data_IF_871058321894
#
_entry.id   IF_871058321894
#
_cell.length_a   1.000
_cell.length_b   1.000
_cell.length_c   1.000
_cell.angle_alpha   90.00
_cell.angle_beta   90.00
_cell.angle_gamma   90.00
#
_symmetry.space_group_name_H-M   'P 1'
#
loop_
_entity.id
_entity.type
_entity.pdbx_description
1 polymer ?
#
# COMPACT_ATOMS: atom_id res chain seq x y z
N UNK A 1 45.24 36.70 32.56
CA UNK A 1 45.07 36.29 31.31
C UNK A 1 44.01 35.16 31.75
N UNK A 2 42.80 35.89 31.46
CA UNK A 2 41.40 34.54 31.33
C UNK A 2 41.05 34.75 29.66
N UNK A 3 41.30 33.50 29.12
CA UNK A 3 40.88 33.51 27.69
C UNK A 3 39.62 33.11 27.44
N UNK A 4 38.43 34.31 27.47
CA UNK A 4 36.91 33.40 27.29
C UNK A 4 36.79 33.30 25.99
N UNK A 5 36.21 31.74 25.39
CA UNK A 5 35.72 31.10 24.42
C UNK A 5 34.54 31.53 23.66
N UNK A 6 34.63 32.70 23.00
CA UNK A 6 33.73 32.95 22.57
C UNK A 6 32.23 31.52 22.01
N UNK A 7 31.34 31.32 22.17
CA UNK A 7 30.48 30.64 21.35
C UNK A 7 29.83 30.81 20.38
N UNK A 8 29.92 30.09 19.04
CA UNK A 8 29.47 30.74 17.77
C UNK A 8 28.11 30.66 17.79
N UNK A 9 27.82 32.02 17.39
CA UNK A 9 26.06 32.27 17.39
C UNK A 9 25.17 31.45 16.33
N UNK A 10 24.44 30.98 16.83
CA UNK A 10 23.51 29.97 16.15
C UNK A 10 22.92 31.04 15.10
N UNK A 11 23.36 30.97 14.05
CA UNK A 11 22.31 31.63 12.82
C UNK A 11 20.62 31.03 12.44
N UNK A 12 20.05 31.90 12.53
CA UNK A 12 18.63 31.56 12.21
C UNK A 12 18.19 30.62 11.33
N UNK A 13 17.86 29.15 11.67
CA UNK A 13 17.21 28.51 9.91
C UNK A 13 16.13 29.43 9.89
N UNK A 14 16.26 29.46 8.56
CA UNK A 14 14.82 30.46 7.73
C UNK A 14 13.90 29.12 7.84
N UNK A 15 12.92 29.21 8.26
CA UNK A 15 11.79 27.90 8.34
C UNK A 15 11.42 27.53 7.07
N UNK A 16 10.92 26.88 6.35
CA UNK A 16 10.21 27.11 4.87
C UNK A 16 8.64 27.06 4.89
N UNK A 17 8.51 28.03 5.01
CA UNK A 17 7.13 28.97 4.94
C UNK A 17 5.72 27.76 4.47
N UNK A 18 5.33 27.59 6.05
CA UNK A 18 4.03 26.59 5.61
C UNK A 18 3.86 26.31 7.64
N UNK A 19 4.78 26.30 8.46
CA UNK A 19 4.33 26.10 9.93
C UNK A 19 4.40 27.25 10.59
N UNK A 20 3.19 26.77 11.74
CA UNK A 20 3.10 28.36 13.26
C UNK A 20 4.86 28.71 13.77
N UNK A 21 4.61 29.75 14.17
CA UNK A 21 6.05 30.07 14.88
C UNK A 21 6.08 29.20 16.39
N UNK A 22 7.21 28.68 16.58
CA UNK A 22 7.40 28.14 17.55
C UNK A 22 6.99 28.50 18.96
N UNK A 23 5.78 28.00 19.75
CA UNK A 23 5.11 29.02 20.79
C UNK A 23 4.41 27.56 21.51
N UNK A 24 5.04 28.04 23.30
CA UNK A 24 4.73 26.84 24.02
C UNK A 24 5.65 25.63 24.01
N UNK A 25 4.69 24.58 24.25
CA UNK A 25 5.38 23.06 23.65
C UNK A 25 6.02 22.75 22.32
N UNK A 26 5.23 24.16 21.50
CA UNK A 26 5.46 23.10 19.87
C UNK A 26 6.52 23.74 19.34
N UNK A 27 7.44 23.29 18.69
CA UNK A 27 8.83 22.89 17.96
C UNK A 27 8.57 22.83 16.63
N UNK A 28 8.84 23.49 15.76
CA UNK A 28 8.39 22.92 14.40
C UNK A 28 9.52 22.40 14.15
N UNK A 29 10.56 22.38 14.70
CA UNK A 29 11.58 21.46 14.35
C UNK A 29 11.54 19.90 14.34
N UNK A 30 10.68 19.45 15.13
CA UNK A 30 9.92 18.24 14.80
C UNK A 30 8.90 17.78 14.34
N UNK A 31 8.97 18.68 13.13
CA UNK A 31 7.95 18.51 12.01
C UNK A 31 8.42 17.58 11.39
N UNK A 32 7.72 16.17 10.86
CA UNK A 32 8.37 15.16 9.88
C UNK A 32 7.25 14.76 9.59
N UNK A 33 7.55 14.98 7.64
CA UNK A 33 7.22 14.29 6.35
C UNK A 33 6.67 12.99 7.54
N UNK A 34 5.82 12.58 7.23
CA UNK A 34 5.62 11.26 7.46
C UNK A 34 3.98 11.14 6.36
N UNK A 35 4.33 10.05 5.65
CA UNK A 35 3.12 8.91 5.16
C UNK A 35 2.29 8.60 5.69
N UNK A 36 0.60 8.77 5.26
CA UNK A 36 -0.23 8.74 5.87
C UNK A 36 -0.37 7.02 6.43
N UNK A 37 -0.95 7.15 7.57
CA UNK A 37 -0.96 5.47 7.65
C UNK A 37 -2.76 5.84 8.83
N UNK A 38 -3.62 4.84 8.35
CA UNK A 38 -5.00 4.78 9.04
C UNK A 38 -5.24 3.29 9.03
N UNK A 39 -6.23 3.15 10.28
CA UNK A 39 -7.40 1.96 10.35
C UNK A 39 -9.03 1.90 10.61
N UNK A 40 -9.33 1.18 10.04
CA UNK A 40 -10.85 1.20 10.17
C UNK A 40 -10.83 -0.37 10.66
N UNK A 41 -11.60 -0.32 11.47
CA UNK A 41 -12.24 -1.06 12.83
C UNK A 41 -13.96 -1.20 12.70
N UNK A 42 -14.37 -2.37 12.82
CA UNK A 42 -15.69 -2.77 13.17
C UNK A 42 -15.73 -3.12 14.57
N UNK A 43 -16.01 -2.47 15.54
CA UNK A 43 -15.87 -3.01 17.30
C UNK A 43 -16.92 -4.35 17.03
N UNK A 44 -17.69 -4.31 16.20
CA UNK A 44 -18.78 -5.82 16.83
C UNK A 44 -18.32 -6.50 15.89
N UNK A 45 -17.20 -6.48 15.33
CA UNK A 45 -16.62 -7.87 14.16
C UNK A 45 -17.25 -8.06 13.29
N UNK A 46 -18.47 -7.65 12.62
CA UNK A 46 -19.13 -7.50 11.71
C UNK A 46 -18.41 -7.16 10.36
N UNK A 47 -18.43 -8.18 9.20
CA UNK A 47 -17.34 -7.89 8.13
C UNK A 47 -18.56 -7.22 7.38
N UNK A 48 -18.49 -6.12 6.52
CA UNK A 48 -19.64 -5.43 5.77
C UNK A 48 -17.97 -5.02 4.76
N UNK A 49 -18.59 -4.60 3.71
CA UNK A 49 -18.35 -3.60 2.47
C UNK A 49 -18.22 -2.19 2.49
N UNK A 50 -18.40 -1.62 3.83
CA UNK A 50 -18.78 -0.23 4.59
C UNK A 50 -17.11 -0.51 5.11
N UNK A 51 -16.90 -0.69 5.93
CA UNK A 51 -15.65 -0.80 5.87
C UNK A 51 -14.61 -0.67 5.12
N UNK A 52 -14.40 -1.05 4.16
CA UNK A 52 -13.75 -1.02 2.58
C UNK A 52 -13.94 0.28 2.19
N UNK A 53 -15.10 1.30 2.19
CA UNK A 53 -15.26 2.50 2.07
C UNK A 53 -14.83 3.24 2.44
N UNK A 54 -15.19 2.97 4.23
CA UNK A 54 -14.20 4.10 4.94
C UNK A 54 -12.73 3.72 4.90
N UNK A 55 -11.86 3.20 4.44
CA UNK A 55 -10.65 2.57 4.14
C UNK A 55 -10.11 3.20 3.16
N UNK A 56 -11.32 3.52 2.43
CA UNK A 56 -10.46 4.41 0.68
C UNK A 56 -10.76 5.82 0.89
N UNK A 57 -11.79 6.05 1.63
CA UNK A 57 -11.62 7.62 2.47
C UNK A 57 -10.99 7.99 3.31
N UNK A 58 -10.31 7.14 3.95
CA UNK A 58 -9.06 7.70 4.81
C UNK A 58 -7.77 7.73 3.91
N UNK A 59 -7.48 7.15 3.09
CA UNK A 59 -6.37 7.03 1.81
C UNK A 59 -7.21 8.70 1.32
N UNK A 60 -8.19 8.45 0.91
CA UNK A 60 -8.42 9.83 0.44
C UNK A 60 -8.25 11.34 1.08
N UNK A 61 -8.24 10.94 2.44
CA UNK A 61 -8.21 12.17 3.05
C UNK A 61 -6.66 12.42 3.53
N UNK A 62 -5.84 11.21 3.18
CA UNK A 62 -4.52 11.30 3.62
C UNK A 62 -4.24 11.62 2.44
N UNK A 63 -4.35 12.07 1.57
CA UNK A 63 -3.70 12.65 -0.12
C UNK A 63 -3.01 13.85 -0.17
N UNK A 64 -3.18 14.74 0.99
CA UNK A 64 -2.46 15.68 1.64
C UNK A 64 -0.87 15.46 2.37
N UNK A 65 -1.26 14.03 2.12
CA UNK A 65 0.56 13.39 3.37
C UNK A 65 0.48 12.62 1.90
N UNK A 66 0.72 12.52 0.54
CA UNK A 66 1.56 11.93 -0.16
C UNK A 66 2.14 12.26 -1.23
N UNK A 67 3.50 11.85 -1.18
CA UNK A 67 4.83 12.22 -2.13
C UNK A 67 3.98 12.12 -3.61
N UNK A 68 4.40 12.73 -4.22
CA UNK A 68 3.49 13.22 -6.14
C UNK A 68 4.86 13.07 -6.48
N UNK A 69 5.15 11.97 -7.56
CA UNK A 69 6.18 11.57 -8.43
C UNK A 69 6.32 13.14 -9.06
N UNK A 70 7.13 12.54 -10.13
CA UNK A 70 7.26 13.75 -11.69
C UNK A 70 5.90 14.34 -12.24
N UNK A 71 4.82 13.74 -12.04
CA UNK A 71 3.93 13.91 -13.08
C UNK A 71 2.93 13.89 -11.46
N UNK A 72 1.35 14.51 -12.11
CA UNK A 72 0.37 14.87 -10.93
C UNK A 72 -0.27 13.79 -11.09
N UNK A 73 -0.10 12.73 -11.67
CA UNK A 73 -0.81 11.45 -11.85
C UNK A 73 -0.26 10.10 -11.21
N UNK A 74 1.27 10.40 -10.96
CA UNK A 74 1.77 9.52 -10.29
C UNK A 74 2.40 9.52 -8.78
N UNK A 75 2.34 8.52 -7.73
CA UNK A 75 2.18 8.92 -6.75
C UNK A 75 3.42 7.59 -6.58
N UNK A 76 3.69 7.70 -5.08
CA UNK A 76 4.96 7.14 -4.67
C UNK A 76 4.19 5.16 -4.06
N UNK A 77 2.93 5.54 -3.70
CA UNK A 77 2.18 4.50 -3.65
C UNK A 77 1.05 4.42 -2.31
N UNK A 78 0.16 3.41 -2.41
CA UNK A 78 -1.35 3.60 -1.97
C UNK A 78 -1.85 2.19 -1.87
N UNK A 79 -2.73 2.16 -0.55
CA UNK A 79 -3.06 0.40 -0.25
C UNK A 79 -3.65 0.41 0.72
N UNK A 80 -4.56 -0.87 0.69
CA UNK A 80 -5.48 -1.25 1.62
C UNK A 80 -5.05 -2.82 1.74
N UNK A 81 -5.02 -3.00 3.56
CA UNK A 81 -4.60 -4.49 3.89
C UNK A 81 -6.14 -4.61 4.35
N UNK A 82 -6.73 -5.62 4.09
CA UNK A 82 -7.73 -6.44 4.48
C UNK A 82 -7.94 -7.68 4.34
N UNK A 83 -9.08 -8.13 5.60
CA UNK A 83 -9.22 -9.83 5.47
C UNK A 83 -9.64 -10.57 4.28
N UNK A 84 -9.66 -11.81 4.45
CA UNK A 84 -9.90 -13.09 3.23
C UNK A 84 -11.41 -12.52 2.86
N UNK A 85 -11.77 -12.06 1.78
CA UNK A 85 -13.18 -11.71 1.68
C UNK A 85 -13.54 -12.67 1.17
N UNK A 86 -14.03 -13.47 1.85
CA UNK A 86 -14.19 -15.14 1.04
C UNK A 86 -15.79 -14.85 0.21
N UNK A 87 -16.57 -14.09 0.87
CA UNK A 87 -17.93 -13.98 -0.52
C UNK A 87 -17.94 -13.74 -1.59
N UNK A 88 -16.61 -12.32 -1.76
CA UNK A 88 -16.26 -12.45 -3.02
C UNK A 88 -15.63 -13.31 -3.84
N UNK A 89 -14.36 -13.45 -2.65
CA UNK A 89 -13.84 -14.74 -3.61
C UNK A 89 -14.50 -16.08 -4.17
N UNK A 90 -15.51 -16.11 -3.19
CA UNK A 90 -16.40 -17.58 -3.60
C UNK A 90 -17.49 -17.23 -5.46
N UNK A 91 -17.56 -16.09 -5.25
CA UNK A 91 -18.37 -15.59 -6.71
C UNK A 91 -17.20 -15.70 -7.66
N UNK A 92 -16.00 -15.19 -7.78
CA UNK A 92 -14.94 -14.90 -8.54
C UNK A 92 -14.33 -16.18 -8.86
N UNK A 93 -13.72 -16.96 -8.22
CA UNK A 93 -13.48 -18.61 -8.30
C UNK A 93 -14.82 -19.21 -9.35
N UNK A 94 -15.49 -19.76 -8.94
CA UNK A 94 -17.11 -20.13 -9.51
C UNK A 94 -16.56 -19.69 -11.10
N UNK A 95 -16.79 -18.40 -11.49
CA UNK A 95 -16.53 -18.19 -12.67
C UNK A 95 -15.31 -18.37 -13.44
N UNK A 96 -14.49 -19.07 -12.74
CA UNK A 96 -13.14 -19.18 -13.33
C UNK A 96 -12.88 -21.16 -13.28
N UNK A 97 -14.09 -21.56 -12.63
CA UNK A 97 -14.64 -23.07 -12.73
C UNK A 97 -13.73 -23.54 -11.33
N UNK A 98 -13.17 -22.85 -10.24
CA UNK A 98 -12.55 -23.24 -8.89
C UNK A 98 -13.70 -23.14 -8.30
N UNK A 99 -13.73 -24.32 -7.14
CA UNK A 99 -14.74 -24.53 -6.12
C UNK A 99 -12.91 -24.14 -5.30
N UNK A 100 -13.61 -23.23 -4.43
CA UNK A 100 -12.79 -23.08 -2.75
C UNK A 100 -13.25 -23.85 -1.72
N UNK A 101 -12.27 -24.59 -0.84
CA UNK A 101 -12.47 -25.32 0.18
C UNK A 101 -13.09 -24.00 1.26
N UNK A 102 -13.60 -24.83 2.36
CA UNK A 102 -14.11 -24.27 3.28
C UNK A 102 -13.36 -22.90 4.19
N UNK A 103 -13.68 -22.16 4.66
CA UNK A 103 -12.79 -20.73 5.26
C UNK A 103 -11.71 -21.09 6.06
N UNK A 104 -10.63 -20.97 6.27
CA UNK A 104 -9.35 -21.56 7.21
C UNK A 104 -8.60 -22.89 6.10
N UNK A 105 -9.46 -23.48 5.17
CA UNK A 105 -8.64 -24.55 4.47
C UNK A 105 -8.14 -23.88 3.22
N UNK A 106 -8.52 -22.30 2.78
CA UNK A 106 -7.77 -21.57 1.98
C UNK A 106 -7.22 -20.57 2.04
N UNK A 107 -6.20 -20.57 0.94
CA UNK A 107 -5.59 -18.99 1.37
C UNK A 107 -5.58 -18.41 0.13
N UNK A 108 -5.10 -17.04 -0.08
CA UNK A 108 -4.85 -16.36 -1.71
C UNK A 108 -3.81 -15.30 -1.38
N UNK A 109 -2.81 -15.72 -2.18
CA UNK A 109 -1.47 -15.03 -2.69
C UNK A 109 -2.01 -13.69 -3.81
N UNK A 110 -1.45 -12.48 -2.90
CA UNK A 110 -1.28 -11.36 -4.43
C UNK A 110 0.04 -11.23 -4.68
N UNK A 111 0.30 -11.38 -6.32
CA UNK A 111 1.96 -11.78 -6.89
C UNK A 111 1.81 -10.72 -7.78
N UNK A 112 2.88 -10.14 -8.07
CA UNK A 112 3.14 -9.55 -8.58
C UNK A 112 4.35 -10.18 -9.66
N UNK A 113 4.12 -10.29 -11.03
CA UNK A 113 4.61 -11.13 -12.09
C UNK A 113 4.88 -10.74 -13.69
N UNK A 114 6.18 -10.41 -14.22
CA UNK A 114 6.52 -10.01 -15.16
C UNK A 114 5.18 -9.74 -16.31
N UNK A 115 5.21 -8.75 -16.97
CA UNK A 115 4.44 -8.72 -18.34
C UNK A 115 4.60 -9.81 -19.07
N UNK A 116 5.73 -10.32 -19.73
CA UNK A 116 6.10 -11.23 -20.39
C UNK A 116 5.30 -12.59 -20.49
N UNK A 117 4.48 -13.04 -21.55
CA UNK A 117 3.36 -14.61 -21.03
C UNK A 117 4.91 -15.75 -20.69
N UNK A 118 5.67 -15.75 -21.76
CA UNK A 118 7.26 -16.72 -21.29
C UNK A 118 7.20 -16.30 -19.91
N UNK A 119 7.84 -15.71 -19.90
CA UNK A 119 8.63 -15.52 -18.13
C UNK A 119 7.42 -15.71 -17.16
N UNK A 120 6.29 -14.97 -17.08
CA UNK A 120 5.11 -15.43 -16.24
C UNK A 120 4.55 -16.53 -16.29
N UNK A 121 4.74 -17.44 -16.78
CA UNK A 121 4.75 -18.77 -17.12
C UNK A 121 5.36 -19.80 -16.52
N UNK A 122 6.73 -19.05 -16.76
CA UNK A 122 7.90 -19.67 -15.66
C UNK A 122 8.08 -19.46 -14.44
N UNK A 123 7.82 -18.29 -13.90
CA UNK A 123 7.52 -17.60 -12.36
C UNK A 123 6.27 -18.74 -12.18
N UNK A 124 4.82 -18.66 -12.63
CA UNK A 124 3.80 -19.48 -11.98
C UNK A 124 4.28 -20.72 -12.08
N UNK A 125 4.59 -21.45 -12.69
CA UNK A 125 5.12 -23.09 -12.88
C UNK A 125 6.32 -23.45 -11.84
N UNK A 126 7.23 -22.57 -10.96
CA UNK A 126 7.94 -21.96 -10.22
C UNK A 126 7.49 -22.14 -9.22
N UNK A 127 6.43 -21.15 -8.75
CA UNK A 127 5.90 -21.12 -7.58
C UNK A 127 5.25 -21.73 -7.37
N UNK A 128 4.50 -22.80 -8.22
CA UNK A 128 3.48 -24.12 -8.31
C UNK A 128 4.14 -25.22 -7.56
N UNK A 129 5.14 -25.37 -7.90
CA UNK A 129 6.42 -26.25 -7.58
C UNK A 129 6.85 -26.14 -6.05
N UNK A 130 6.89 -24.99 -5.56
CA UNK A 130 7.43 -24.33 -4.20
C UNK A 130 5.83 -24.85 -3.28
N UNK A 131 4.84 -24.85 -4.20
CA UNK A 131 3.82 -24.60 -2.72
C UNK A 131 3.44 -26.16 -2.64
N UNK A 132 3.85 -27.16 -4.07
CA UNK A 132 3.83 -28.56 -4.08
C UNK A 132 4.76 -29.13 -3.10
N UNK A 133 5.52 -28.38 -3.20
CA UNK A 133 6.99 -29.06 -2.38
C UNK A 133 6.30 -29.23 -0.58
N UNK A 134 5.97 -27.69 -0.16
CA UNK A 134 4.96 -27.36 0.84
C UNK A 134 4.00 -28.31 1.51
N UNK A 135 3.70 -29.18 0.07
CA UNK A 135 2.66 -30.20 0.84
C UNK A 135 1.00 -29.25 0.27
N UNK A 136 1.07 -28.39 -0.25
CA UNK A 136 -0.09 -27.88 -0.75
C UNK A 136 -0.81 -28.10 -2.31
N UNK A 137 -1.36 -27.36 -2.25
CA UNK A 137 -2.41 -27.56 -4.08
C UNK A 137 -2.58 -26.20 -4.40
N UNK A 138 -1.96 -25.98 -5.99
CA UNK A 138 -2.22 -24.30 -5.99
C UNK A 138 -3.85 -24.67 -6.38
N UNK A 139 -4.76 -23.92 -6.08
CA UNK A 139 -6.55 -24.44 -6.72
C UNK A 139 -6.82 -23.63 -7.93
N UNK A 140 -5.23 -22.53 -8.82
CA UNK A 140 -5.96 -22.41 -9.61
C UNK A 140 -5.01 -19.77 -9.45
N UNK A 141 -5.04 -19.94 -10.96
CA UNK A 141 -4.44 -18.42 -10.80
C UNK A 141 -5.76 -17.57 -11.45
N UNK A 142 -5.92 -16.31 -11.26
CA UNK A 142 -7.01 -15.11 -11.32
C UNK A 142 -6.13 -13.85 -11.35
N UNK A 143 -5.98 -13.53 -13.17
CA UNK A 143 -5.84 -12.21 -13.01
C UNK A 143 -6.43 -11.22 -12.67
N UNK A 144 -6.03 -10.24 -11.86
CA UNK A 144 -6.80 -9.10 -11.02
C UNK A 144 -6.79 -8.29 -11.98
N UNK A 145 -8.41 -7.99 -12.35
CA UNK A 145 -8.40 -6.73 -13.29
C UNK A 145 -8.25 -5.24 -12.44
N UNK A 146 -7.35 -4.72 -13.98
CA UNK A 146 -6.93 -3.67 -13.45
C UNK A 146 -7.28 -2.47 -14.81
N UNK A 147 -6.88 -0.98 -14.43
CA UNK A 147 -7.49 -0.20 -15.45
C UNK A 147 -6.38 1.00 -15.30
N UNK A 148 -5.56 1.14 -15.98
CA UNK A 148 -4.39 2.08 -16.16
C UNK A 148 -4.32 3.57 -16.59
N UNK A 149 -6.18 3.80 -17.41
CA UNK A 149 -6.32 4.92 -17.96
C UNK A 149 -6.38 6.51 -17.42
N UNK A 150 -5.92 6.17 -15.90
CA UNK A 150 -5.67 7.57 -15.34
C UNK A 150 -4.05 7.62 -14.77
N UNK A 151 -3.61 6.67 -14.90
CA UNK A 151 -1.98 6.24 -14.47
C UNK A 151 -0.88 7.04 -15.38
N UNK A 152 -0.01 7.62 -14.66
CA UNK A 152 1.12 8.93 -15.12
C UNK A 152 1.95 7.52 -16.04
N UNK A 153 2.95 7.91 -16.84
CA UNK A 153 3.78 7.29 -17.94
C UNK A 153 4.78 6.57 -16.59
N UNK A 154 5.16 7.03 -15.85
CA UNK A 154 6.53 6.43 -14.89
C UNK A 154 5.79 5.40 -13.79
N UNK A 155 4.19 5.03 -14.12
CA UNK A 155 4.07 4.34 -13.10
C UNK A 155 3.41 2.83 -14.04
N UNK A 156 2.98 3.19 -15.13
CA UNK A 156 2.97 2.36 -15.89
C UNK A 156 3.99 1.39 -16.47
N UNK A 157 4.87 2.69 -16.48
CA UNK A 157 6.36 1.68 -17.12
C UNK A 157 6.98 0.59 -15.78
N UNK A 158 6.72 0.99 -14.48
CA UNK A 158 6.61 0.15 -13.51
C UNK A 158 5.76 -0.79 -12.84
N UNK A 159 4.66 -0.61 -13.81
CA UNK A 159 3.65 -1.62 -13.48
C UNK A 159 4.16 -3.31 -13.43
N UNK A 160 4.13 -4.19 -13.19
CA UNK A 160 4.44 -5.88 -12.67
C UNK A 160 3.71 -6.42 -14.19
#
# INVERSE_FOLDING_TARGET
>A
MTSECAQPGAQPVTLPSGYPTKQGLYDPSFEKDACGVGFVVNIKGKQSHTIVRHAMQVLVNLNHRGACGCEPNTGDGAGINMQLPDKFLRKVAAACGCELPPVGEYGVGMVFLPKDAEQRAAFEAEFEQIVREEGQTVLGWRTVPTDNSSLGATAIAGEP
#
